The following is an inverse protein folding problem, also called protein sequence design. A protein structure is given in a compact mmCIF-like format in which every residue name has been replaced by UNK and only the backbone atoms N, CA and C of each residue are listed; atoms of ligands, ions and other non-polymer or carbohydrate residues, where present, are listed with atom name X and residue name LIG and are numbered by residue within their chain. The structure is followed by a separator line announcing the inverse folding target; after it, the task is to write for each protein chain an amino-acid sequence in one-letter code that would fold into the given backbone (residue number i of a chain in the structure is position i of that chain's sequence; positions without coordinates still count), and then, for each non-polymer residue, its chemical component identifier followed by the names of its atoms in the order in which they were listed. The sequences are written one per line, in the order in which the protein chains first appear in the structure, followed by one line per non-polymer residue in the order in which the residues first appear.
data_IF_853964516445
#
_entry.id   IF_853964516445
#
_cell.length_a   1.000
_cell.length_b   1.000
_cell.length_c   1.000
_cell.angle_alpha   90.00
_cell.angle_beta   90.00
_cell.angle_gamma   90.00
#
_symmetry.space_group_name_H-M   'P 1'
#
loop_
_entity.id
_entity.type
_entity.pdbx_description
1 polymer ?
#
# COMPACT_ATOMS: atom_id res chain seq x y z
N UNK A 1 11.60 2.02 17.70
CA UNK A 1 10.37 2.26 17.48
C UNK A 1 9.74 1.10 17.55
N UNK A 2 9.20 0.13 18.21
CA UNK A 2 8.69 -1.31 18.38
C UNK A 2 7.23 -1.07 18.11
N UNK A 3 6.65 -1.21 17.16
CA UNK A 3 5.36 -1.52 16.47
C UNK A 3 4.68 -2.53 16.65
N UNK A 4 4.50 -2.82 17.92
CA UNK A 4 3.36 -3.52 18.75
C UNK A 4 2.02 -3.90 17.78
N UNK A 5 2.39 -4.60 16.94
CA UNK A 5 1.05 -4.67 15.63
C UNK A 5 0.72 -6.33 16.11
N UNK A 6 -0.22 -6.53 17.48
CA UNK A 6 -0.78 -7.71 17.24
C UNK A 6 -1.21 -8.27 16.26
N UNK A 7 -0.58 -9.57 15.62
CA UNK A 7 -1.40 -10.01 14.48
C UNK A 7 -2.34 -11.37 15.22
N UNK A 8 -3.48 -11.16 14.72
CA UNK A 8 -4.34 -11.90 15.12
C UNK A 8 -4.47 -13.02 14.71
N UNK A 9 -4.26 -14.43 14.94
CA UNK A 9 -3.85 -15.99 15.16
C UNK A 9 -4.48 -16.23 13.41
N UNK A 10 -3.19 -16.86 12.32
CA UNK A 10 -2.99 -17.83 12.05
C UNK A 10 -4.61 -18.23 10.74
N UNK A 11 -5.21 -18.07 9.69
CA UNK A 11 -5.16 -19.10 9.04
C UNK A 11 -4.93 -20.39 8.96
N UNK A 12 -5.13 -21.58 8.55
CA UNK A 12 -5.10 -22.55 8.79
C UNK A 12 -3.32 -23.42 8.06
N UNK A 13 -3.16 -22.04 7.47
CA UNK A 13 -1.41 -22.77 6.96
C UNK A 13 -0.83 -21.23 7.57
N UNK A 14 0.19 -21.48 8.67
CA UNK A 14 1.15 -20.55 9.54
C UNK A 14 1.51 -19.35 8.62
N UNK A 15 0.93 -18.85 7.71
CA UNK A 15 1.41 -17.52 7.11
C UNK A 15 0.51 -16.37 7.47
N UNK A 16 1.79 -14.99 7.51
CA UNK A 16 1.34 -13.69 7.73
C UNK A 16 1.65 -13.29 6.99
N UNK A 17 -0.22 -12.50 6.79
CA UNK A 17 -0.39 -11.68 5.52
C UNK A 17 0.06 -10.04 5.89
N UNK A 18 0.36 -9.69 5.24
CA UNK A 18 0.33 -7.72 4.99
C UNK A 18 -1.12 -7.29 5.02
N UNK A 19 -1.27 -6.04 5.72
CA UNK A 19 -2.61 -5.50 5.79
C UNK A 19 -2.78 -4.67 5.02
N UNK A 20 -1.52 -4.15 4.16
CA UNK A 20 -1.14 -2.99 3.39
C UNK A 20 -0.85 -3.70 1.98
N UNK A 21 -1.13 -5.29 1.93
CA UNK A 21 -0.83 -5.68 0.32
C UNK A 21 -1.64 -7.12 0.33
N UNK A 22 -1.78 -7.91 -0.94
CA UNK A 22 -1.99 -9.25 -0.48
C UNK A 22 -1.00 -10.10 -0.80
N UNK A 23 0.18 -9.77 -0.21
CA UNK A 23 1.87 -10.51 -0.01
C UNK A 23 1.54 -11.34 1.24
N UNK A 24 1.58 -12.68 1.10
CA UNK A 24 1.61 -13.50 2.82
C UNK A 24 3.06 -13.70 2.75
N UNK A 25 3.41 -13.93 4.07
CA UNK A 25 5.28 -14.54 4.11
C UNK A 25 5.33 -15.46 5.70
N UNK A 26 5.80 -16.80 5.23
CA UNK A 26 5.98 -18.07 6.13
C UNK A 26 6.41 -17.71 7.28
N UNK A 27 6.91 -16.12 7.45
CA UNK A 27 7.84 -16.19 8.73
C UNK A 27 7.30 -14.42 9.29
N UNK A 28 7.40 -14.53 10.68
CA UNK A 28 6.79 -12.77 10.77
C UNK A 28 7.96 -11.96 11.19
N UNK A 29 9.38 -12.31 11.17
CA UNK A 29 10.75 -11.52 10.65
C UNK A 29 10.52 -11.02 9.09
N UNK A 30 10.36 -12.10 8.13
CA UNK A 30 9.82 -11.30 6.81
C UNK A 30 8.81 -10.33 6.66
N UNK A 31 7.74 -10.74 7.33
CA UNK A 31 6.71 -9.62 7.06
C UNK A 31 7.18 -8.71 7.67
N UNK A 32 7.74 -8.48 9.25
CA UNK A 32 7.94 -7.27 9.39
C UNK A 32 9.11 -6.69 9.06
N UNK A 33 10.31 -7.04 8.17
CA UNK A 33 11.00 -6.50 6.95
C UNK A 33 10.30 -6.18 5.96
N UNK A 34 9.42 -7.14 5.45
CA UNK A 34 8.54 -6.04 3.94
C UNK A 34 7.58 -5.11 4.43
N UNK A 35 7.44 -4.55 5.98
CA UNK A 35 6.27 -3.66 6.30
C UNK A 35 7.51 -2.59 7.05
N UNK A 36 9.00 -2.70 7.05
CA UNK A 36 9.87 -1.54 7.32
C UNK A 36 10.45 -1.22 6.14
N UNK A 37 10.95 -2.03 5.20
CA UNK A 37 10.98 -1.37 3.61
C UNK A 37 10.06 -0.97 2.81
N UNK A 38 9.03 -1.60 2.73
CA UNK A 38 8.14 -1.89 1.48
C UNK A 38 6.76 -1.00 2.02
N UNK A 39 6.26 -1.62 2.77
CA UNK A 39 4.66 -1.50 3.45
C UNK A 39 5.00 -0.25 4.41
N UNK A 40 5.94 -0.08 4.75
CA UNK A 40 5.71 1.14 6.06
C UNK A 40 6.74 2.33 5.80
N UNK A 41 7.07 2.16 4.23
CA UNK A 41 7.12 3.27 3.07
C UNK A 41 5.74 3.78 2.63
N UNK A 42 5.17 4.66 3.71
CA UNK A 42 3.94 5.21 3.52
C UNK A 42 3.79 5.12 1.95
N UNK A 43 2.59 5.27 1.32
CA UNK A 43 2.19 5.74 0.15
C UNK A 43 2.49 7.07 -0.11
N UNK A 44 3.98 7.60 -0.30
CA UNK A 44 4.39 8.60 -1.21
C UNK A 44 3.82 9.71 -1.62
N UNK A 45 3.80 9.00 -2.68
CA UNK A 45 2.67 9.40 -3.94
C UNK A 45 1.37 9.72 -4.04
N UNK A 46 0.72 10.64 -3.66
CA UNK A 46 -0.81 11.30 -3.67
C UNK A 46 -1.28 11.54 -4.55
N UNK A 47 -2.46 11.11 -4.85
CA UNK A 47 -2.69 12.10 -6.08
C UNK A 47 -3.36 13.44 -5.88
N UNK A 48 -3.18 14.12 -6.63
CA UNK A 48 -3.45 15.55 -6.19
C UNK A 48 -5.21 15.60 -7.01
N UNK A 49 -5.78 14.98 -7.66
CA UNK A 49 -7.07 14.93 -7.91
C UNK A 49 -7.80 13.90 -7.38
N UNK A 50 -7.01 12.78 -6.56
CA UNK A 50 -8.43 12.03 -5.34
C UNK A 50 -7.17 11.62 -3.89
N UNK A 51 -7.86 11.24 -3.44
CA UNK A 51 -7.09 10.84 -1.61
C UNK A 51 -6.40 9.26 -2.05
N UNK A 52 -6.37 8.68 -3.15
CA UNK A 52 -5.46 7.66 -3.82
C UNK A 52 -4.10 8.10 -3.32
N UNK A 53 -3.07 6.91 -2.76
CA UNK A 53 -1.91 7.41 -2.14
C UNK A 53 -1.48 6.07 -2.89
N UNK A 54 -0.39 6.42 -3.80
CA UNK A 54 0.44 5.08 -4.09
C UNK A 54 1.96 4.98 -3.63
N UNK A 55 2.36 3.56 -3.62
CA UNK A 55 3.69 3.34 -3.41
C UNK A 55 4.81 3.71 -4.63
N UNK A 56 4.37 3.51 -5.56
CA UNK A 56 5.18 4.00 -6.95
C UNK A 56 4.81 5.58 -7.56
N UNK A 57 6.15 6.13 -8.19
CA UNK A 57 5.79 7.23 -8.91
C UNK A 57 4.84 6.62 -10.18
N UNK A 58 4.95 5.35 -11.13
CA UNK A 58 4.37 4.73 -12.05
C UNK A 58 3.30 4.45 -12.13
N UNK A 59 2.70 4.06 -10.77
CA UNK A 59 1.72 3.66 -10.38
C UNK A 59 0.48 4.86 -10.73
N UNK A 60 1.24 5.94 -9.94
CA UNK A 60 0.52 7.30 -9.54
C UNK A 60 0.05 7.91 -11.33
N UNK A 61 1.24 7.55 -12.03
CA UNK A 61 1.36 8.48 -13.27
C UNK A 61 0.15 7.60 -14.33
N UNK A 62 0.20 6.88 -13.86
CA UNK A 62 -0.74 5.51 -14.75
C UNK A 62 -2.45 6.01 -14.46
N UNK A 63 -2.64 5.82 -13.12
CA UNK A 63 -3.71 6.44 -12.36
C UNK A 63 -4.14 7.82 -12.61
N UNK A 64 -2.99 8.72 -12.94
CA UNK A 64 -3.46 9.96 -13.13
C UNK A 64 -4.08 10.20 -14.60
N UNK A 65 -3.52 9.23 -15.86
CA UNK A 65 -3.81 9.31 -17.04
C UNK A 65 -5.91 8.68 -17.06
N UNK A 66 -5.86 7.90 -15.76
CA UNK A 66 -7.43 7.18 -15.96
C UNK A 66 -8.66 8.28 -15.30
N UNK A 67 -7.88 9.84 -14.61
CA UNK A 67 -8.50 10.79 -14.66
C UNK A 67 -8.83 11.76 -15.65
N UNK A 68 -8.13 11.64 -16.55
CA UNK A 68 -8.35 11.68 -17.95
C UNK A 68 -8.94 11.34 -18.95
N UNK A 69 -9.09 10.00 -18.85
CA UNK A 69 -9.69 9.18 -20.08
C UNK A 69 -11.34 9.21 -19.04
N UNK A 70 -11.27 8.60 -18.14
CA UNK A 70 -12.79 8.80 -17.74
C UNK A 70 -13.04 10.69 -17.37
N UNK A 71 -14.18 10.84 -17.85
CA UNK A 71 -13.53 12.73 -17.71
C UNK A 71 -15.12 12.86 -16.65
N UNK A 72 -14.34 12.92 -15.56
CA UNK A 72 -15.11 13.33 -14.01
C UNK A 72 -13.59 13.76 -13.68
N UNK A 73 -14.04 15.68 -14.32
CA UNK A 73 -13.57 16.62 -13.52
C UNK A 73 -13.19 16.76 -12.02
N UNK A 74 -12.06 16.96 -11.85
CA UNK A 74 -11.83 18.83 -11.23
C UNK A 74 -10.23 18.93 -11.30
N UNK A 75 -10.15 20.08 -11.92
CA UNK A 75 -9.48 20.96 -12.11
C UNK A 75 -9.60 21.21 -10.36
N UNK A 76 -8.39 21.50 -10.11
CA UNK A 76 -8.20 22.76 -9.07
C UNK A 76 -6.83 23.45 -8.87
N UNK A 77 -7.09 24.39 -9.86
CA UNK A 77 -6.54 25.97 -9.79
C UNK A 77 -5.26 25.97 -8.77
#
# INVERSE_FOLDING_TARGET
MNISWAFPETSSYGLYSCPKCTRTYSHKCTLMRHLRLECGVGPRFQCSLCEKKFKHRHHLRDHEKTHSQHSNLTAQI
#
